data_IF_558342172320
#
_entry.id   IF_558342172320
#
_cell.length_a   1.000
_cell.length_b   1.000
_cell.length_c   1.000
_cell.angle_alpha   90.00
_cell.angle_beta   90.00
_cell.angle_gamma   90.00
#
_symmetry.space_group_name_H-M   'P 1'
#
loop_
_entity.id
_entity.type
_entity.pdbx_description
1 polymer ?
#
# COMPACT_ATOMS: atom_id res chain seq x y z
N UNK A 1 8.32 1.37 -1.91
CA UNK A 1 8.25 2.67 -1.94
C UNK A 1 6.98 2.44 -3.56
N UNK A 2 6.37 2.90 -3.68
CA UNK A 2 5.62 3.06 -4.88
C UNK A 2 6.05 2.91 -6.17
N UNK A 3 6.18 2.31 -6.65
CA UNK A 3 6.78 2.30 -8.32
C UNK A 3 5.90 2.13 -9.02
N UNK A 4 5.23 2.94 -9.89
CA UNK A 4 4.19 2.69 -10.86
C UNK A 4 4.59 2.48 -12.16
N UNK A 5 5.96 2.06 -12.79
CA UNK A 5 6.31 1.79 -13.54
C UNK A 5 6.18 -0.21 -13.78
N UNK A 6 6.09 -1.00 -12.37
CA UNK A 6 5.91 -2.10 -12.36
C UNK A 6 4.22 -2.07 -12.18
N UNK A 7 3.67 -1.42 -12.51
CA UNK A 7 2.29 -1.10 -12.48
C UNK A 7 1.38 -1.46 -13.86
N UNK A 8 1.83 -2.14 -14.76
CA UNK A 8 1.60 -2.88 -16.15
C UNK A 8 0.19 -3.77 -15.96
N UNK A 9 -0.84 -3.83 -16.44
CA UNK A 9 -1.86 -4.43 -16.44
C UNK A 9 -2.63 -4.14 -15.37
N UNK A 10 -2.23 -3.17 -14.54
CA UNK A 10 -3.16 -2.83 -12.88
C UNK A 10 -2.92 -1.30 -13.65
N UNK A 11 -3.48 -0.74 -14.12
CA UNK A 11 -3.44 0.80 -14.87
C UNK A 11 -4.36 1.61 -13.33
N UNK A 12 -5.86 1.49 -13.39
CA UNK A 12 -6.65 1.93 -12.48
C UNK A 12 -5.57 1.48 -10.83
N UNK A 13 -5.56 0.47 -10.70
CA UNK A 13 -5.45 0.24 -9.60
C UNK A 13 -3.71 1.06 -9.14
N UNK A 14 -2.63 1.33 -9.89
CA UNK A 14 -1.84 2.03 -10.25
C UNK A 14 -2.03 3.51 -9.70
N UNK A 15 -2.92 3.89 -10.14
CA UNK A 15 -3.66 5.38 -10.70
C UNK A 15 -3.46 5.91 -9.28
N UNK A 16 -4.52 4.85 -8.90
CA UNK A 16 -5.41 5.17 -7.67
C UNK A 16 -4.49 5.38 -6.35
N UNK A 17 -3.43 4.45 -6.12
CA UNK A 17 -2.35 4.16 -4.99
C UNK A 17 -1.37 5.56 -5.19
N UNK A 18 -0.90 6.14 -6.22
CA UNK A 18 -0.10 7.10 -6.26
C UNK A 18 -1.27 8.54 -6.12
N UNK A 19 -2.43 8.25 -6.18
CA UNK A 19 -3.15 9.51 -5.80
C UNK A 19 -3.28 9.49 -4.17
N UNK A 20 -3.65 8.75 -3.63
CA UNK A 20 -3.77 8.49 -2.01
C UNK A 20 -2.29 8.72 -2.16
N UNK A 21 -1.26 8.45 -2.26
CA UNK A 21 0.57 8.79 -1.90
C UNK A 21 1.19 10.47 -2.36
N UNK A 22 0.01 11.37 -3.48
CA UNK A 22 0.11 12.71 -3.39
C UNK A 22 -0.90 13.04 -2.39
N UNK A 23 -2.34 12.76 -1.84
CA UNK A 23 -3.20 13.25 -1.31
C UNK A 23 -2.77 13.22 0.38
N UNK A 24 -2.01 12.15 0.69
CA UNK A 24 -1.00 12.09 2.01
C UNK A 24 -0.07 13.07 2.34
N UNK A 25 0.69 13.55 1.27
CA UNK A 25 1.33 14.88 1.49
C UNK A 25 1.31 16.02 1.32
N UNK A 26 -0.49 16.14 0.44
CA UNK A 26 -0.87 18.04 0.33
C UNK A 26 -1.69 17.97 2.39
N UNK A 27 -1.99 16.50 2.53
CA UNK A 27 -2.92 16.72 3.31
C UNK A 27 -2.32 17.15 4.75
N UNK A 28 -0.97 16.31 4.69
CA UNK A 28 0.21 16.37 5.61
C UNK A 28 0.47 18.40 6.12
N UNK A 29 1.06 18.77 4.63
CA UNK A 29 1.53 19.97 4.90
C UNK A 29 -0.22 21.10 5.08
N UNK A 30 -0.95 20.69 4.82
CA UNK A 30 -2.15 21.38 5.54
C UNK A 30 -2.67 21.28 6.92
N UNK A 31 -2.10 20.14 7.61
CA UNK A 31 -2.52 20.08 8.79
C UNK A 31 -1.33 20.02 9.73
N UNK A 32 -0.25 20.74 9.20
CA UNK A 32 0.99 20.77 9.59
C UNK A 32 1.38 21.24 10.98
N UNK A 33 0.61 22.94 10.82
CA UNK A 33 0.28 23.88 11.63
C UNK A 33 0.00 23.18 13.11
N UNK A 34 -1.00 22.38 13.27
CA UNK A 34 -2.08 21.72 13.89
C UNK A 34 -0.97 20.56 14.93
N UNK A 35 0.09 20.28 14.27
CA UNK A 35 0.92 19.03 15.35
C UNK A 35 0.41 17.80 14.77
N UNK A 36 -0.55 17.73 13.71
CA UNK A 36 -1.04 16.57 13.23
C UNK A 36 -0.03 15.82 11.83
N UNK A 37 0.22 14.43 11.86
CA UNK A 37 0.84 14.18 10.77
C UNK A 37 -0.06 13.28 10.37
N UNK A 38 0.43 13.30 8.75
CA UNK A 38 -0.59 11.99 7.98
C UNK A 38 0.33 11.12 7.28
N UNK A 39 0.34 9.66 7.14
CA UNK A 39 1.13 9.03 7.14
C UNK A 39 0.06 7.61 5.92
N UNK A 40 0.71 7.43 4.79
CA UNK A 40 0.05 6.21 4.61
C UNK A 40 1.30 5.23 4.00
N UNK A 41 0.52 3.55 4.57
CA UNK A 41 1.43 2.56 4.73
C UNK A 41 1.59 2.29 3.58
N UNK A 42 2.27 1.68 2.85
CA UNK A 42 2.48 0.65 1.67
C UNK A 42 3.10 -0.91 1.98
N UNK A 43 2.38 -1.72 2.61
CA UNK A 43 3.00 -2.69 2.58
C UNK A 43 3.13 -3.77 1.47
N UNK A 44 3.78 -4.85 1.10
CA UNK A 44 4.09 -5.65 0.17
C UNK A 44 2.55 -6.33 0.89
N UNK A 45 2.39 -7.71 -0.21
CA UNK A 45 1.64 -8.25 -0.27
C UNK A 45 1.32 -9.25 1.10
N UNK A 46 -0.26 -8.67 1.74
CA UNK A 46 -0.54 -9.55 2.88
C UNK A 46 -0.86 -10.71 2.75
N UNK A 47 -0.61 -11.37 3.52
CA UNK A 47 -0.90 -12.82 3.63
C UNK A 47 -2.44 -12.53 4.52
N UNK A 48 -3.27 -13.28 3.63
CA UNK A 48 -4.85 -13.38 3.58
C UNK A 48 -4.71 -14.80 2.78
N UNK A 49 -6.55 -14.86 3.53
CA UNK A 49 -7.35 -16.42 2.73
C UNK A 49 -7.15 -15.93 1.11
N UNK A 50 -7.91 -14.91 1.30
CA UNK A 50 -8.43 -14.17 -0.31
C UNK A 50 -7.18 -14.01 -1.41
N UNK A 51 -6.08 -13.70 -1.39
CA UNK A 51 -5.15 -13.35 -1.52
C UNK A 51 -4.48 -14.81 -2.22
N UNK A 52 -4.54 -15.96 -1.06
CA UNK A 52 -3.92 -17.45 -1.27
C UNK A 52 -4.87 -17.64 -2.25
N UNK A 53 -6.24 -17.54 -2.08
CA UNK A 53 -6.80 -18.19 -3.05
C UNK A 53 -7.00 -17.28 -4.94
N UNK A 54 -6.48 -16.38 -4.76
CA UNK A 54 -6.26 -15.45 -6.08
C UNK A 54 -5.00 -15.36 -6.67
N UNK A 55 -3.90 -16.02 -6.03
CA UNK A 55 -2.48 -16.70 -6.35
C UNK A 55 -2.03 -17.60 -5.70
N UNK A 56 -2.75 -18.50 -6.48
CA UNK A 56 -2.64 -20.49 -5.55
C UNK A 56 -0.57 -20.67 -5.46
N UNK A 57 -0.17 -20.23 -7.10
CA UNK A 57 0.78 -20.62 -7.17
C UNK A 57 2.18 -19.65 -6.25
N UNK A 58 1.97 -18.54 -5.59
CA UNK A 58 2.49 -17.62 -4.75
C UNK A 58 3.68 -18.29 -4.39
N UNK A 59 4.88 -17.46 -3.71
CA UNK A 59 5.89 -17.83 -2.29
C UNK A 59 5.06 -17.29 -1.10
N UNK A 60 4.47 -17.91 -0.59
CA UNK A 60 4.14 -16.98 0.70
C UNK A 60 4.39 -16.72 1.45
N UNK A 61 5.93 -17.52 1.86
CA UNK A 61 6.65 -17.00 2.95
C UNK A 61 7.33 -15.36 2.95
N UNK A 62 7.27 -14.92 1.40
CA UNK A 62 7.75 -13.65 1.16
C UNK A 62 6.32 -12.72 1.37
N UNK A 63 5.36 -13.20 2.06
CA UNK A 63 3.90 -11.90 2.37
C UNK A 63 4.11 -11.91 3.49
N UNK A 64 4.07 -10.48 4.50
CA UNK A 64 3.20 -10.18 4.88
C UNK A 64 2.39 -10.32 5.95
N UNK A 65 2.64 -10.74 7.40
CA UNK A 65 1.87 -11.92 7.97
C UNK A 65 0.65 -10.42 8.28
N UNK A 66 -0.23 -10.84 9.08
CA UNK A 66 -1.41 -9.90 9.73
C UNK A 66 -0.84 -8.85 10.77
N UNK A 67 -0.15 -9.87 11.48
CA UNK A 67 0.39 -9.68 12.93
C UNK A 67 2.00 -8.52 13.07
N UNK A 68 2.20 -9.00 11.59
CA UNK A 68 3.54 -8.44 11.71
C UNK A 68 3.21 -6.90 11.13
N UNK A 69 2.02 -6.75 9.78
CA UNK A 69 1.04 -5.71 9.73
C UNK A 69 0.76 -4.41 11.25
N UNK A 70 0.57 -5.20 11.71
CA UNK A 70 -0.19 -4.46 12.74
C UNK A 70 0.78 -3.82 13.95
N UNK A 71 2.20 -4.36 13.67
CA UNK A 71 2.75 -4.31 14.52
C UNK A 71 4.39 -2.74 14.28
#
# INVERSE_FOLDING_TARGET
GLEPRKGSGMVAYTASKAAVAAMTVAIAEELKHKGILVNAVAPSTLDTQANREAMPDADFAKWVSLEAAAE
#
